data_IF_398613072911
#
_entry.id   IF_398613072911
#
_cell.length_a   1.000
_cell.length_b   1.000
_cell.length_c   1.000
_cell.angle_alpha   90.00
_cell.angle_beta   90.00
_cell.angle_gamma   90.00
#
_symmetry.space_group_name_H-M   'P 1'
#
loop_
_entity.id
_entity.type
_entity.pdbx_description
1 polymer ?
#
# COMPACT_ATOMS: atom_id res chain seq x y z
N UNK A 1 5.42 -6.59 4.16
CA UNK A 1 7.12 -6.73 4.64
C UNK A 1 7.35 -6.82 5.52
N UNK A 2 6.86 -7.16 6.78
CA UNK A 2 7.19 -6.94 8.39
C UNK A 2 8.34 -8.01 8.14
N UNK A 3 9.55 -7.48 8.77
CA UNK A 3 11.35 -8.21 9.23
C UNK A 3 12.00 -7.83 8.08
N UNK A 4 11.26 -7.46 6.94
CA UNK A 4 12.25 -6.79 6.12
C UNK A 4 13.17 -5.53 6.15
N UNK A 5 13.72 -5.67 5.95
CA UNK A 5 15.13 -4.47 5.93
C UNK A 5 15.08 -3.83 4.70
N UNK A 6 14.80 -2.36 4.47
CA UNK A 6 14.57 -1.03 3.04
C UNK A 6 15.40 -1.42 1.70
N UNK A 7 16.38 -1.93 1.51
CA UNK A 7 16.70 -2.89 0.49
C UNK A 7 15.74 -4.13 0.43
N UNK A 8 15.17 -4.77 1.02
CA UNK A 8 14.73 -6.33 0.75
C UNK A 8 13.32 -5.81 0.36
N UNK A 9 12.74 -4.45 0.71
CA UNK A 9 11.36 -4.12 0.62
C UNK A 9 11.58 -3.51 -0.75
N UNK A 10 12.35 -2.81 -0.91
CA UNK A 10 12.66 -2.54 -2.49
C UNK A 10 12.37 -3.46 -3.75
N UNK A 11 13.34 -4.72 -3.56
CA UNK A 11 13.53 -5.73 -4.03
C UNK A 11 11.73 -6.41 -4.50
N UNK A 12 11.46 -6.35 -3.34
CA UNK A 12 9.67 -6.94 -3.66
C UNK A 12 9.36 -6.15 -4.10
N UNK A 13 9.04 -4.83 -3.79
CA UNK A 13 8.21 -3.34 -4.47
C UNK A 13 9.09 -4.12 -6.24
N UNK A 14 10.15 -3.80 -5.98
CA UNK A 14 11.00 -4.39 -7.83
C UNK A 14 10.06 -5.69 -8.63
N UNK A 15 9.82 -6.86 -7.81
CA UNK A 15 9.13 -8.00 -8.27
C UNK A 15 7.83 -7.92 -8.61
N UNK A 16 7.32 -7.20 -7.79
CA UNK A 16 5.50 -6.81 -7.52
C UNK A 16 5.09 -6.05 -9.02
N UNK A 17 5.98 -5.62 -9.13
CA UNK A 17 5.77 -4.06 -10.66
C UNK A 17 6.29 -5.02 -11.62
N UNK A 18 7.12 -5.90 -11.53
CA UNK A 18 7.17 -6.99 -12.79
C UNK A 18 6.42 -7.47 -13.31
N UNK A 19 6.12 -8.40 -12.07
CA UNK A 19 4.90 -9.65 -12.33
C UNK A 19 3.45 -8.45 -12.73
N UNK A 20 3.78 -6.97 -12.54
CA UNK A 20 2.04 -6.33 -12.48
C UNK A 20 2.28 -6.11 -14.31
N UNK A 21 3.52 -5.36 -14.46
CA UNK A 21 3.54 -4.90 -15.93
C UNK A 21 3.81 -5.68 -17.01
N UNK A 22 4.29 -7.16 -16.48
CA UNK A 22 4.63 -8.35 -17.49
C UNK A 22 3.42 -9.84 -17.71
N UNK A 23 2.58 -10.00 -16.93
CA UNK A 23 1.79 -10.47 -16.81
C UNK A 23 0.59 -10.04 -16.86
N UNK A 24 -0.53 -10.74 -17.69
CA UNK A 24 -2.02 -10.31 -17.32
C UNK A 24 -2.84 -10.52 -16.17
N UNK A 25 -2.38 -9.97 -14.76
CA UNK A 25 -2.59 -9.72 -13.79
C UNK A 25 -3.27 -9.08 -12.79
N UNK A 26 -4.18 -9.22 -11.99
CA UNK A 26 -4.67 -7.86 -10.80
C UNK A 26 -4.15 -9.00 -9.26
N UNK A 27 -3.06 -7.96 -8.66
CA UNK A 27 -2.45 -7.85 -7.26
C UNK A 27 -3.13 -7.57 -6.70
N UNK A 28 -3.13 -8.37 -5.22
CA UNK A 28 -3.96 -7.90 -4.16
C UNK A 28 -3.22 -8.09 -3.33
N UNK A 29 -2.41 -7.25 -2.32
CA UNK A 29 -1.78 -7.23 -1.32
C UNK A 29 -2.06 -6.40 -0.24
N UNK A 30 -1.91 -7.30 1.22
CA UNK A 30 -2.70 -6.78 2.16
C UNK A 30 -0.94 -6.06 2.78
N UNK A 31 -1.07 -4.97 3.32
CA UNK A 31 0.29 -4.58 3.66
C UNK A 31 0.10 -3.04 4.81
N UNK A 32 0.63 -3.04 5.73
CA UNK A 32 0.50 -1.63 6.72
C UNK A 32 1.89 -0.75 6.60
N UNK A 33 2.77 -1.01 5.62
CA UNK A 33 4.32 -0.59 5.11
C UNK A 33 3.58 0.88 4.13
N UNK A 34 3.17 1.65 4.41
CA UNK A 34 3.18 2.98 3.75
C UNK A 34 4.23 3.16 2.89
N UNK A 35 5.14 3.19 2.73
CA UNK A 35 5.99 3.28 1.67
C UNK A 35 5.97 2.49 0.70
N UNK A 36 5.52 0.82 0.98
CA UNK A 36 5.86 0.09 0.01
C UNK A 36 3.97 0.19 -0.21
N UNK A 37 3.16 0.41 -0.23
CA UNK A 37 1.64 0.96 -0.66
C UNK A 37 1.70 2.15 -1.49
N UNK A 38 2.69 3.49 -0.58
CA UNK A 38 2.34 4.29 -1.75
C UNK A 38 3.22 3.71 -3.18
N UNK A 39 4.51 3.20 -3.18
CA UNK A 39 5.13 2.85 -4.35
C UNK A 39 4.15 2.05 -5.48
N UNK A 40 3.41 1.15 -5.49
CA UNK A 40 2.93 0.18 -6.09
C UNK A 40 1.52 0.01 -6.03
N UNK A 41 1.09 0.73 -4.98
CA UNK A 41 -0.71 0.49 -5.35
C UNK A 41 -1.22 1.95 -5.82
N UNK A 42 -2.14 1.64 -6.70
CA UNK A 42 -2.90 2.47 -7.70
C UNK A 42 -3.90 3.17 -6.64
N UNK A 43 -4.63 1.86 -6.05
CA UNK A 43 -5.40 2.07 -5.16
C UNK A 43 -5.40 1.36 -3.78
N UNK A 44 -6.08 1.73 -3.12
CA UNK A 44 -6.44 1.54 -1.66
C UNK A 44 -7.23 1.38 -0.81
N UNK A 45 -7.75 0.63 -0.02
CA UNK A 45 -8.79 0.43 0.47
C UNK A 45 -8.27 0.52 2.06
N UNK A 46 -8.64 1.23 2.79
CA UNK A 46 -8.13 1.64 4.37
C UNK A 46 -9.09 1.06 5.20
N UNK A 47 -8.78 -0.34 6.29
CA UNK A 47 -9.81 -0.83 7.27
C UNK A 47 -9.25 -0.08 8.48
N UNK A 48 -10.33 0.05 9.25
CA UNK A 48 -9.87 0.19 10.87
C UNK A 48 -10.99 -0.21 11.84
N UNK A 49 -10.54 -1.25 12.18
CA UNK A 49 -11.59 -1.59 13.27
C UNK A 49 -12.52 -2.79 12.39
N UNK A 50 -12.07 -3.15 11.06
CA UNK A 50 -12.81 -3.93 10.52
C UNK A 50 -13.82 -3.03 9.46
N UNK A 51 -13.59 -2.05 9.75
CA UNK A 51 -14.57 -0.89 8.58
C UNK A 51 -13.80 -0.80 7.68
N UNK A 52 -14.46 0.06 6.40
CA UNK A 52 -13.83 0.64 5.61
C UNK A 52 -13.75 2.22 6.11
N UNK A 53 -12.73 2.78 6.03
CA UNK A 53 -12.28 4.00 6.40
C UNK A 53 -12.29 5.09 5.80
N UNK A 54 -11.74 4.62 4.36
CA UNK A 54 -11.95 5.47 3.14
C UNK A 54 -11.27 4.38 2.14
N UNK A 55 -11.54 4.50 0.46
CA UNK A 55 -11.36 3.79 -0.26
C UNK A 55 -11.09 4.71 -1.53
N UNK A 56 -10.27 4.46 -2.87
CA UNK A 56 -9.77 5.48 -3.72
C UNK A 56 -8.06 5.45 -4.18
N UNK A 57 -7.80 6.53 -5.29
CA UNK A 57 -6.58 6.22 -5.38
C UNK A 57 -5.75 6.48 -4.13
N UNK A 58 -4.39 5.82 -3.98
CA UNK A 58 -3.38 5.90 -3.62
C UNK A 58 -2.98 7.32 -3.04
N UNK A 59 -2.94 8.14 -3.57
CA UNK A 59 -2.29 9.34 -3.91
C UNK A 59 -3.45 10.05 -2.91
N UNK A 60 -4.54 10.14 -3.43
CA UNK A 60 -5.86 10.75 -2.16
C UNK A 60 -6.23 9.77 -1.11
N UNK A 61 -6.04 9.03 -1.54
CA UNK A 61 -6.55 8.32 0.61
C UNK A 61 -5.21 8.43 1.10
N UNK A 62 -3.93 8.44 1.32
CA UNK A 62 -2.61 8.84 2.14
C UNK A 62 -2.65 10.11 2.13
N UNK A 63 -3.31 11.24 1.49
CA UNK A 63 -3.41 12.75 2.09
C UNK A 63 -5.17 12.81 2.74
N UNK A 64 -5.41 11.71 3.19
CA UNK A 64 -6.53 12.02 4.06
C UNK A 64 -6.49 12.42 5.37
N UNK A 65 -7.19 13.37 6.30
CA UNK A 65 -6.56 13.60 7.68
C UNK A 65 -7.30 12.15 8.58
N UNK A 66 -8.31 11.31 8.40
CA UNK A 66 -8.71 10.41 8.94
C UNK A 66 -7.80 9.15 8.96
N UNK A 67 -7.08 8.64 7.66
CA UNK A 67 -6.10 7.65 7.32
C UNK A 67 -4.37 8.07 8.09
N UNK A 68 -4.33 9.69 7.97
CA UNK A 68 -3.35 10.05 8.66
C UNK A 68 -3.00 9.89 10.17
N UNK A 69 -5.02 10.13 10.53
CA UNK A 69 -4.48 9.85 12.02
C UNK A 69 -4.71 8.26 12.64
N UNK A 70 -5.22 7.28 11.51
CA UNK A 70 -5.14 5.95 11.69
C UNK A 70 -3.90 5.49 12.01
N UNK A 71 -3.44 5.97 10.84
CA UNK A 71 -1.85 4.80 10.39
C UNK A 71 -0.60 5.63 10.40
N UNK A 72 -0.72 6.87 10.61
CA UNK A 72 0.59 7.63 10.22
C UNK A 72 0.73 8.48 11.82
N UNK A 73 -0.30 8.39 12.93
CA UNK A 73 0.41 8.73 14.09
C UNK A 73 0.03 10.35 14.36
N UNK A 74 -0.12 11.05 13.14
CA UNK A 74 -1.01 12.58 13.40
C UNK A 74 -1.89 13.21 13.78
#
# INVERSE_FOLDING_TARGET
AAGMNPNETEELMDTIRFVRDNFDMTILLIEHDMKLVSGICEELTVLNFGHVLRQGKTSDVLHDPEVIKAYLGE
#
